data_IF_931989879301
#
_entry.id   IF_931989879301
#
_cell.length_a   1.000
_cell.length_b   1.000
_cell.length_c   1.000
_cell.angle_alpha   90.00
_cell.angle_beta   90.00
_cell.angle_gamma   90.00
#
_symmetry.space_group_name_H-M   'P 1'
#
loop_
_entity.id
_entity.type
_entity.pdbx_description
1 polymer ?
#
# COMPACT_ATOMS: atom_id res chain seq x y z
N UNK A 1 -33.36 43.35 -49.06
CA UNK A 1 -32.31 42.90 -48.97
C UNK A 1 -31.35 41.90 -47.58
N UNK A 2 -31.71 43.26 -46.38
CA UNK A 2 -30.99 43.37 -45.46
C UNK A 2 -32.24 42.37 -44.43
N UNK A 3 -33.27 41.87 -44.82
CA UNK A 3 -34.65 41.40 -43.46
C UNK A 3 -34.17 39.97 -43.63
N UNK A 4 -33.72 39.42 -44.76
CA UNK A 4 -33.26 37.68 -45.15
C UNK A 4 -32.28 37.85 -44.14
N UNK A 5 -31.40 38.46 -44.69
CA UNK A 5 -29.77 37.92 -44.20
C UNK A 5 -29.96 37.92 -42.32
N UNK A 6 -30.66 38.59 -41.83
CA UNK A 6 -30.95 39.11 -40.10
C UNK A 6 -31.30 37.77 -40.15
N UNK A 7 -32.49 37.05 -40.40
CA UNK A 7 -33.36 36.03 -40.20
C UNK A 7 -32.33 34.74 -40.45
N UNK A 8 -31.24 34.48 -41.39
CA UNK A 8 -30.29 33.32 -41.69
C UNK A 8 -29.22 33.11 -39.95
N UNK A 9 -29.06 34.47 -39.93
CA UNK A 9 -27.80 34.67 -38.53
C UNK A 9 -28.61 34.35 -37.32
N UNK A 10 -29.94 34.65 -37.10
CA UNK A 10 -30.68 33.80 -36.14
C UNK A 10 -30.77 32.87 -35.89
N UNK A 11 -31.24 32.27 -37.39
CA UNK A 11 -31.34 30.42 -36.88
C UNK A 11 -29.93 29.96 -36.85
N UNK A 12 -29.10 30.24 -37.11
CA UNK A 12 -27.67 29.73 -36.99
C UNK A 12 -27.27 29.95 -35.86
N UNK A 13 -26.98 31.42 -35.00
CA UNK A 13 -27.27 31.42 -33.35
C UNK A 13 -28.15 30.52 -32.63
N UNK A 14 -29.62 30.26 -32.99
CA UNK A 14 -30.38 29.53 -32.58
C UNK A 14 -30.05 27.49 -32.28
N UNK A 15 -29.33 27.41 -33.56
CA UNK A 15 -28.68 26.17 -34.07
C UNK A 15 -27.48 25.91 -33.08
N UNK A 16 -26.89 26.93 -32.86
CA UNK A 16 -25.49 26.52 -32.08
C UNK A 16 -25.86 26.67 -30.45
N UNK A 17 -26.58 27.66 -30.27
CA UNK A 17 -26.90 27.41 -28.75
C UNK A 17 -27.41 26.12 -28.58
N UNK A 18 -28.82 25.60 -29.58
CA UNK A 18 -29.38 24.12 -29.23
C UNK A 18 -28.34 22.99 -29.69
N UNK A 19 -27.10 22.80 -30.10
CA UNK A 19 -26.18 22.08 -29.94
C UNK A 19 -25.05 22.22 -28.72
N UNK A 20 -25.07 23.24 -28.35
CA UNK A 20 -24.12 23.67 -27.23
C UNK A 20 -25.26 23.35 -26.13
N UNK A 21 -26.19 22.92 -25.74
CA UNK A 21 -27.12 22.76 -24.88
C UNK A 21 -27.35 21.36 -25.15
N UNK A 22 -27.67 20.52 -26.24
CA UNK A 22 -27.16 18.66 -26.54
C UNK A 22 -25.78 18.48 -25.89
N UNK A 23 -24.37 19.03 -26.16
CA UNK A 23 -23.41 18.66 -25.65
C UNK A 23 -23.35 18.95 -24.20
N UNK A 24 -24.04 19.81 -23.93
CA UNK A 24 -24.04 20.37 -21.83
C UNK A 24 -25.26 18.68 -21.62
N UNK A 25 -24.94 17.64 -21.77
CA UNK A 25 -25.39 16.14 -21.20
C UNK A 25 -25.44 16.24 -19.47
N UNK A 26 -26.09 16.15 -18.73
CA UNK A 26 -26.00 16.23 -16.95
C UNK A 26 -24.21 14.98 -17.03
N UNK A 27 -23.60 15.79 -16.41
CA UNK A 27 -22.21 15.51 -16.06
C UNK A 27 -22.60 14.63 -15.00
N UNK A 28 -22.91 13.91 -14.91
CA UNK A 28 -23.08 13.20 -13.55
C UNK A 28 -21.58 12.85 -13.03
N UNK A 29 -21.14 13.79 -12.02
CA UNK A 29 -19.64 13.65 -11.22
C UNK A 29 -20.28 12.40 -10.41
N UNK A 30 -19.46 11.50 -11.08
CA UNK A 30 -19.28 10.24 -10.21
C UNK A 30 -18.08 10.94 -9.38
N UNK A 31 -19.25 10.90 -7.94
CA UNK A 31 -17.87 11.72 -6.62
C UNK A 31 -17.41 9.68 -6.53
N UNK A 32 -15.90 9.97 -6.43
CA UNK A 32 -15.26 8.29 -6.50
C UNK A 32 -15.29 8.53 -5.13
N UNK A 33 -16.29 7.70 -4.23
CA UNK A 33 -16.04 7.62 -2.94
C UNK A 33 -14.54 7.08 -2.12
N UNK A 34 -14.04 8.43 -1.63
CA UNK A 34 -12.64 8.07 -0.93
C UNK A 34 -12.49 6.65 -0.70
N UNK A 35 -12.35 5.87 -0.77
CA UNK A 35 -11.94 4.47 0.07
C UNK A 35 -10.84 5.49 1.16
N UNK A 36 -11.21 5.07 2.47
CA UNK A 36 -10.36 5.52 3.31
C UNK A 36 -9.09 4.63 3.75
N UNK A 37 -7.83 5.65 3.76
CA UNK A 37 -7.00 4.26 4.03
C UNK A 37 -7.04 3.17 5.73
N UNK A 38 -6.90 2.60 5.24
CA UNK A 38 -7.08 0.96 6.23
C UNK A 38 -5.87 0.43 6.58
N UNK A 39 -5.67 0.32 8.00
CA UNK A 39 -4.21 -0.53 8.51
C UNK A 39 -4.50 -1.76 8.25
N UNK A 40 -3.89 -2.69 7.85
CA UNK A 40 -3.59 -4.38 7.70
C UNK A 40 -3.73 -4.88 8.86
N UNK A 41 -4.53 -6.19 8.73
CA UNK A 41 -3.79 -7.06 10.15
C UNK A 41 -2.23 -7.52 10.23
N UNK A 42 -1.84 -7.38 11.04
CA UNK A 42 -0.55 -7.92 11.56
C UNK A 42 -0.34 -9.48 11.55
N UNK A 43 -1.66 -9.72 12.25
CA UNK A 43 -1.54 -11.48 12.70
C UNK A 43 -0.42 -12.16 13.82
N UNK A 44 0.56 -12.70 12.76
CA UNK A 44 1.54 -13.45 13.90
C UNK A 44 2.92 -12.46 13.77
N UNK A 45 2.69 -11.44 13.20
CA UNK A 45 4.03 -10.41 13.27
C UNK A 45 3.55 -9.42 14.06
N UNK A 46 2.22 -9.41 14.65
CA UNK A 46 2.07 -8.01 15.66
C UNK A 46 2.74 -7.89 17.09
N UNK A 47 3.24 -8.99 17.89
CA UNK A 47 4.22 -9.26 18.87
C UNK A 47 5.08 -8.72 18.66
N UNK A 48 6.27 -8.27 17.52
CA UNK A 48 7.60 -8.09 16.99
C UNK A 48 7.81 -6.63 16.95
N UNK A 49 8.68 -6.30 17.60
CA UNK A 49 9.04 -4.76 17.07
C UNK A 49 10.29 -5.08 16.24
N UNK A 50 10.90 -6.02 16.25
CA UNK A 50 12.06 -6.30 14.72
C UNK A 50 11.78 -7.62 13.69
N UNK A 51 11.61 -7.81 12.59
CA UNK A 51 11.75 -8.97 11.87
C UNK A 51 12.82 -8.67 10.44
N UNK A 52 13.69 -9.41 10.67
CA UNK A 52 14.48 -9.41 9.62
C UNK A 52 14.15 -10.72 8.77
N UNK A 53 14.79 -10.62 7.51
CA UNK A 53 14.88 -11.96 6.45
C UNK A 53 15.83 -12.55 6.85
N UNK A 54 17.22 -12.07 6.80
CA UNK A 54 18.74 -12.69 6.50
C UNK A 54 19.55 -12.73 8.16
N UNK A 55 19.32 -11.33 8.87
CA UNK A 55 20.71 -11.30 10.24
C UNK A 55 19.53 -9.87 11.07
N UNK A 56 19.65 -9.88 12.08
CA UNK A 56 19.32 -8.79 12.69
C UNK A 56 21.23 -8.78 13.32
N UNK A 57 21.14 -7.43 13.85
CA UNK A 57 22.87 -6.95 14.05
C UNK A 57 22.66 -5.99 14.87
N UNK A 58 22.88 -5.62 15.73
CA UNK A 58 22.96 -4.83 16.39
C UNK A 58 24.48 -4.39 17.38
N UNK A 59 24.46 -2.92 17.86
CA UNK A 59 25.81 -2.23 18.50
C UNK A 59 25.01 -1.36 19.52
N UNK A 60 25.31 -1.51 20.69
CA UNK A 60 25.20 -0.76 21.51
C UNK A 60 24.22 -1.34 22.18
N UNK A 61 23.43 -0.71 23.51
CA UNK A 61 22.58 -0.98 24.79
C UNK A 61 20.93 -0.77 23.68
N UNK A 62 20.69 -1.28 22.68
CA UNK A 62 19.25 -1.01 21.97
C UNK A 62 18.03 -2.35 23.25
N UNK A 63 17.26 -1.61 23.06
CA UNK A 63 15.64 -1.65 23.98
C UNK A 63 14.87 -2.01 23.22
N UNK A 64 14.30 -3.19 23.47
CA UNK A 64 12.65 -3.14 22.81
C UNK A 64 11.95 -4.23 23.55
N UNK A 65 10.87 -4.01 23.63
CA UNK A 65 9.75 -4.70 24.65
C UNK A 65 9.03 -6.01 23.70
N UNK A 66 8.86 -5.93 22.44
CA UNK A 66 8.55 -6.87 21.98
C UNK A 66 9.40 -8.01 21.19
N UNK A 67 8.80 -9.06 19.96
CA UNK A 67 9.50 -10.00 19.79
C UNK A 67 10.65 -9.44 18.89
N UNK A 68 11.52 -10.34 18.59
CA UNK A 68 12.92 -10.05 17.53
C UNK A 68 12.96 -11.23 16.93
N UNK A 69 12.68 -11.36 15.85
CA UNK A 69 12.97 -12.58 14.81
C UNK A 69 13.70 -12.23 13.27
N UNK A 70 14.00 -13.35 13.00
CA UNK A 70 15.17 -13.26 11.47
C UNK A 70 13.93 -14.88 11.19
N UNK A 71 13.99 -14.47 9.76
CA UNK A 71 13.36 -15.82 8.80
C UNK A 71 13.19 -15.53 7.33
N UNK A 72 13.85 -16.39 6.38
CA UNK A 72 14.57 -17.80 6.67
C UNK A 72 16.03 -17.76 7.46
N UNK A 73 16.34 -16.21 7.55
CA UNK A 73 17.90 -16.37 8.57
C UNK A 73 17.78 -16.82 9.89
N UNK A 74 18.92 -17.12 10.46
CA UNK A 74 18.90 -17.36 11.54
C UNK A 74 20.03 -16.59 12.61
N UNK A 75 20.72 -15.40 11.95
CA UNK A 75 21.51 -14.95 12.36
C UNK A 75 21.15 -13.62 13.49
N UNK A 76 21.52 -13.76 14.62
CA UNK A 76 20.43 -12.59 15.54
C UNK A 76 22.73 -12.34 16.48
N UNK A 77 22.91 -11.13 16.22
CA UNK A 77 24.03 -10.36 16.63
C UNK A 77 24.32 -9.05 17.38
N UNK A 78 24.72 -9.17 18.97
CA UNK A 78 24.80 -8.27 19.65
C UNK A 78 23.77 -8.01 20.75
N UNK A 79 22.96 -8.76 20.79
CA UNK A 79 21.89 -9.40 22.29
C UNK A 79 22.50 -10.57 23.01
N UNK A 80 23.22 -10.18 24.15
CA UNK A 80 23.25 -8.65 24.26
C UNK A 80 24.83 -7.72 23.55
N UNK A 81 24.87 -6.77 23.63
CA UNK A 81 24.31 -5.28 24.77
C UNK A 81 22.83 -5.06 24.29
N UNK A 82 22.55 -5.27 23.75
CA UNK A 82 20.67 -5.44 23.30
C UNK A 82 20.16 -6.49 24.16
N UNK A 83 18.73 -5.58 24.28
CA UNK A 83 18.05 -6.23 25.11
C UNK A 83 16.64 -6.32 24.73
N UNK A 84 16.03 -8.02 24.81
CA UNK A 84 14.61 -7.97 24.38
C UNK A 84 14.30 -7.77 25.83
N UNK A 85 13.13 -6.99 25.79
CA UNK A 85 12.47 -6.81 27.69
C UNK A 85 11.45 -7.78 27.29
N UNK A 86 11.08 -8.46 28.63
CA UNK A 86 9.83 -9.18 28.87
C UNK A 86 8.56 -8.54 28.38
N UNK A 87 7.37 -8.85 27.93
CA UNK A 87 7.10 -10.26 26.86
C UNK A 87 7.68 -10.19 25.86
N UNK A 88 8.74 -9.56 25.26
CA UNK A 88 9.21 -9.99 24.07
C UNK A 88 10.67 -11.31 24.19
N UNK A 89 10.17 -11.93 22.63
CA UNK A 89 11.25 -12.99 22.97
C UNK A 89 12.38 -13.07 21.26
N UNK A 90 13.53 -13.58 21.61
CA UNK A 90 14.29 -14.05 20.54
C UNK A 90 13.62 -15.34 19.28
N UNK A 91 12.93 -14.85 18.01
CA UNK A 91 12.77 -16.14 17.58
C UNK A 91 14.15 -16.32 15.91
N UNK A 92 15.03 -17.05 16.05
CA UNK A 92 16.06 -17.08 15.67
C UNK A 92 15.92 -18.56 14.48
N UNK A 93 15.28 -18.12 13.09
CA UNK A 93 15.30 -19.10 12.04
C UNK A 93 13.77 -20.41 12.68
N UNK A 94 13.22 -19.87 13.71
CA UNK A 94 11.99 -20.55 14.26
C UNK A 94 11.05 -20.55 13.42
N UNK A 95 10.05 -21.70 13.72
CA UNK A 95 8.33 -21.46 13.01
C UNK A 95 7.69 -20.36 13.06
N UNK A 96 8.03 -19.67 14.33
CA UNK A 96 7.60 -18.70 14.94
C UNK A 96 7.86 -17.06 13.98
N UNK A 97 9.17 -16.65 13.91
CA UNK A 97 9.87 -16.33 13.04
C UNK A 97 9.47 -16.16 11.61
N UNK A 98 8.96 -17.48 10.78
CA UNK A 98 8.43 -17.73 9.61
C UNK A 98 6.88 -17.44 9.40
N UNK A 99 6.22 -17.74 10.42
CA UNK A 99 4.88 -17.40 10.23
C UNK A 99 4.70 -15.68 10.42
N UNK A 100 5.61 -14.81 11.17
CA UNK A 100 5.68 -13.51 11.22
C UNK A 100 6.07 -13.01 9.74
N UNK A 101 6.75 -13.69 8.95
CA UNK A 101 7.28 -13.60 7.66
C UNK A 101 6.28 -13.04 6.84
N UNK A 102 5.49 -14.73 6.93
CA UNK A 102 4.27 -14.38 6.03
C UNK A 102 3.43 -13.65 6.14
N UNK A 103 2.56 -13.11 7.72
CA UNK A 103 2.18 -11.97 8.02
C UNK A 103 2.60 -10.83 7.32
N UNK A 104 3.69 -10.30 7.73
CA UNK A 104 4.68 -9.70 7.21
C UNK A 104 4.18 -8.64 5.60
N UNK A 105 4.45 -10.02 4.94
CA UNK A 105 3.94 -10.12 3.27
C UNK A 105 2.59 -9.91 2.97
N UNK A 106 2.19 -10.38 3.66
CA UNK A 106 0.89 -10.23 3.75
C UNK A 106 -0.12 -8.83 4.30
N UNK A 107 0.89 -8.17 5.07
CA UNK A 107 0.19 -7.13 5.92
C UNK A 107 0.80 -5.70 4.08
N UNK A 108 2.32 -6.15 4.22
CA UNK A 108 2.57 -5.73 2.88
C UNK A 108 2.24 -5.51 1.64
N UNK A 109 1.35 -6.35 1.50
CA UNK A 109 0.74 -6.50 0.48
C UNK A 109 -0.68 -5.68 0.22
N UNK A 110 -1.51 -5.60 1.61
CA UNK A 110 -2.49 -4.89 2.22
C UNK A 110 -2.33 -3.75 2.25
N UNK A 111 -0.91 -3.09 2.16
CA UNK A 111 -0.89 -1.56 2.01
C UNK A 111 -0.80 -0.84 0.66
N UNK A 112 -1.17 -1.67 -0.45
CA UNK A 112 -0.95 -1.45 -1.43
C UNK A 112 -2.08 -0.49 -2.06
N UNK A 113 -2.73 0.16 -1.10
CA UNK A 113 -4.14 0.98 -1.64
C UNK A 113 -3.66 1.99 -2.14
N UNK A 114 -4.73 2.40 -3.38
CA UNK A 114 -4.82 3.47 -4.03
C UNK A 114 -4.50 5.01 -3.03
N UNK A 115 -3.54 5.91 -3.83
CA UNK A 115 -2.84 6.76 -3.18
C UNK A 115 -3.62 8.30 -3.28
N UNK A 116 -4.20 8.75 -2.39
CA UNK A 116 -5.31 9.85 -2.25
C UNK A 116 -3.89 10.83 -2.42
N UNK A 117 -2.51 10.55 -2.55
CA UNK A 117 -1.83 12.39 -3.30
C UNK A 117 -0.52 11.61 -3.71
N UNK A 118 -0.09 11.76 -4.69
CA UNK A 118 0.91 11.32 -5.19
C UNK A 118 1.99 12.73 -5.65
N UNK A 119 3.17 12.02 -5.33
CA UNK A 119 3.99 13.04 -5.02
C UNK A 119 4.87 12.85 -6.40
N UNK A 120 5.64 13.46 -7.47
CA UNK A 120 6.45 13.50 -8.66
C UNK A 120 7.54 13.19 -8.13
N UNK A 121 8.41 12.05 -8.20
CA UNK A 121 9.71 12.03 -7.91
C UNK A 121 9.90 11.67 -6.05
N UNK A 122 11.09 12.00 -5.67
CA UNK A 122 11.63 12.20 -4.29
C UNK A 122 10.65 13.50 -3.36
N UNK A 123 10.03 12.91 -2.15
CA UNK A 123 9.39 14.16 -1.47
C UNK A 123 10.15 13.74 -0.13
N UNK A 124 10.19 15.64 0.35
CA UNK A 124 10.90 15.65 1.45
C UNK A 124 9.50 15.64 2.62
N UNK A 125 9.06 14.97 3.04
CA UNK A 125 7.60 15.04 3.85
C UNK A 125 7.97 16.36 4.82
N UNK A 126 8.93 16.79 5.47
CA UNK A 126 9.03 18.50 5.78
C UNK A 126 8.62 19.17 5.59
N UNK A 127 8.48 19.07 3.88
CA UNK A 127 7.88 20.48 3.43
C UNK A 127 6.53 20.25 2.89
N UNK A 128 5.89 19.55 3.24
CA UNK A 128 4.07 18.69 3.03
C UNK A 128 3.32 18.74 4.85
N UNK A 129 3.89 18.77 5.67
CA UNK A 129 3.86 18.97 7.33
C UNK A 129 3.13 19.75 7.45
N UNK A 130 1.58 20.03 7.79
CA UNK A 130 1.33 18.89 8.87
C UNK A 130 0.51 17.93 7.87
N UNK A 131 -0.07 16.72 7.78
CA UNK A 131 -0.30 15.94 6.85
C UNK A 131 -1.87 15.04 7.95
N UNK A 132 -2.99 15.28 6.91
CA UNK A 132 -4.31 14.85 7.71
C UNK A 132 -3.59 12.87 7.33
N UNK A 133 -4.80 12.01 7.20
CA UNK A 133 -4.77 10.85 7.31
C UNK A 133 -5.29 10.52 5.57
N UNK A 134 -4.87 9.78 5.37
CA UNK A 134 -4.51 9.02 4.02
C UNK A 134 -3.83 8.67 3.49
N UNK A 135 -3.14 7.82 1.98
CA UNK A 135 -2.30 7.35 1.64
C UNK A 135 -0.94 7.96 0.26
N UNK A 136 -0.37 8.30 0.73
CA UNK A 136 1.01 9.31 0.26
C UNK A 136 1.62 8.40 -0.57
N UNK A 137 2.07 9.10 -2.18
CA UNK A 137 2.65 7.86 -2.74
C UNK A 137 3.93 9.16 -3.26
N UNK A 138 4.76 8.21 -3.01
CA UNK A 138 6.57 8.63 -4.18
C UNK A 138 7.11 7.77 -4.46
N UNK A 139 8.03 8.08 -5.24
CA UNK A 139 9.31 7.14 -5.21
C UNK A 139 10.24 7.35 -4.48
N UNK A 140 10.63 8.24 -4.13
CA UNK A 140 11.03 7.74 -2.32
C UNK A 140 10.79 9.06 -1.29
N UNK A 141 10.72 8.41 -0.09
CA UNK A 141 10.34 9.61 0.93
C UNK A 141 11.86 10.29 1.61
N UNK A 142 12.12 11.50 1.85
CA UNK A 142 12.91 11.75 2.75
C UNK A 142 12.40 12.58 4.13
N UNK A 143 12.85 12.71 5.11
CA UNK A 143 12.55 13.60 6.02
C UNK A 143 13.46 14.20 6.57
N UNK A 144 13.95 15.85 6.34
CA UNK A 144 14.89 16.58 6.65
C UNK A 144 14.72 17.21 8.14
N UNK A 145 14.05 17.32 8.49
CA UNK A 145 13.13 18.07 9.93
C UNK A 145 12.14 17.17 10.90
N UNK A 146 10.48 18.44 11.01
CA UNK A 146 9.49 17.14 11.66
C UNK A 146 8.70 16.87 10.70
N UNK A 147 8.24 16.14 11.00
CA UNK A 147 6.45 15.86 10.49
C UNK A 147 5.55 15.49 11.31
N UNK A 148 4.69 16.40 11.02
CA UNK A 148 3.22 16.21 12.15
C UNK A 148 2.02 15.97 11.31
N UNK A 149 1.48 14.32 12.08
CA UNK A 149 0.60 13.74 11.50
C UNK A 149 -0.95 14.81 12.38
N UNK A 150 -1.65 15.01 11.66
CA UNK A 150 -2.97 15.50 12.29
C UNK A 150 -4.14 15.19 12.00
N UNK A 151 -5.10 15.08 12.93
CA UNK A 151 -6.31 14.35 12.93
C UNK A 151 -6.20 12.61 13.49
N UNK A 152 -7.45 12.31 13.20
CA UNK A 152 -7.48 10.84 13.72
C UNK A 152 -7.49 9.94 12.33
N UNK A 153 -7.42 8.64 12.16
CA UNK A 153 -7.10 7.65 10.72
C UNK A 153 -6.13 7.07 10.77
N UNK A 154 -5.88 6.60 9.28
CA UNK A 154 -4.48 5.73 9.14
C UNK A 154 -3.62 6.54 8.01
N UNK A 155 -2.58 6.84 8.23
CA UNK A 155 -1.22 7.31 7.63
C UNK A 155 -1.03 6.03 6.84
N UNK A 156 -0.98 6.34 5.26
CA UNK A 156 0.10 5.30 4.98
C UNK A 156 0.95 5.99 3.78
N UNK A 157 2.38 5.94 4.10
CA UNK A 157 3.14 6.21 3.18
C UNK A 157 3.88 5.11 1.69
N UNK A 158 3.45 4.71 0.85
CA UNK A 158 3.81 4.17 0.12
C UNK A 158 5.31 4.75 -0.80
N UNK A 159 6.45 4.03 -0.28
CA UNK A 159 7.33 4.69 -1.18
C UNK A 159 7.80 3.73 -1.95
N UNK A 160 8.23 4.17 -3.78
CA UNK A 160 8.24 2.89 -4.79
C UNK A 160 9.80 2.55 -4.41
N UNK A 161 10.77 3.55 -3.74
CA UNK A 161 12.13 2.65 -3.37
C UNK A 161 12.46 3.13 -1.93
N UNK A 162 12.89 4.35 -1.41
CA UNK A 162 13.35 4.13 0.10
C UNK A 162 12.83 4.75 0.61
N UNK A 163 13.03 5.02 2.08
CA UNK A 163 12.53 6.13 3.13
C UNK A 163 14.35 6.42 4.04
N UNK A 164 14.39 7.26 3.66
CA UNK A 164 15.58 7.91 4.70
C UNK A 164 15.60 9.36 4.98
N UNK A 165 15.91 9.49 6.44
CA UNK A 165 15.53 10.38 7.51
C UNK A 165 16.90 11.37 7.85
N UNK A 166 17.05 12.47 8.09
CA UNK A 166 18.16 13.26 8.20
C UNK A 166 18.28 13.12 9.55
N UNK A 167 19.84 13.14 10.20
CA UNK A 167 19.86 13.12 11.96
C UNK A 167 19.13 14.30 12.74
N UNK A 168 18.32 13.81 13.74
CA UNK A 168 17.35 14.83 14.69
C UNK A 168 16.03 15.02 14.19
N UNK A 169 15.84 14.20 13.09
CA UNK A 169 14.27 14.23 12.34
C UNK A 169 13.46 13.94 13.47
N UNK A 170 12.44 14.53 13.00
CA UNK A 170 10.84 13.63 14.08
C UNK A 170 9.84 13.01 13.48
N UNK A 171 8.97 12.21 13.20
CA UNK A 171 7.90 11.97 13.10
C UNK A 171 6.79 12.29 14.29
N UNK A 172 5.51 13.30 14.68
CA UNK A 172 5.35 13.33 15.69
C UNK A 172 3.34 13.37 15.25
N UNK A 173 2.77 13.32 16.38
CA UNK A 173 1.32 12.98 16.46
C UNK A 173 0.90 11.39 15.80
N UNK A 174 -0.32 11.92 15.39
CA UNK A 174 -1.09 10.59 15.10
C UNK A 174 -1.03 9.21 15.82
N UNK A 175 -1.75 8.22 15.92
CA UNK A 175 -1.41 6.83 16.52
C UNK A 175 -0.26 6.18 15.67
N UNK A 176 0.64 5.47 16.49
CA UNK A 176 1.62 4.52 15.96
C UNK A 176 1.17 3.58 15.19
N UNK A 177 -0.02 3.37 15.70
CA UNK A 177 -0.97 1.52 15.41
C UNK A 177 -1.26 2.14 14.16
N UNK A 178 -1.28 3.13 13.79
CA UNK A 178 -2.33 3.62 12.58
C UNK A 178 -1.06 4.26 11.41
N UNK A 179 -0.23 4.29 11.44
CA UNK A 179 0.14 4.88 10.51
C UNK A 179 1.69 3.77 10.41
N UNK A 180 1.67 3.90 9.29
CA UNK A 180 2.27 3.15 8.46
C UNK A 180 3.58 3.15 6.91
N UNK A 181 4.50 2.74 6.84
CA UNK A 181 5.67 2.99 5.77
C UNK A 181 5.85 1.81 5.32
N UNK A 182 5.15 1.81 3.98
CA UNK A 182 5.37 0.63 3.10
C UNK A 182 6.73 1.13 2.05
N UNK A 183 7.48 0.59 2.27
CA UNK A 183 9.12 0.99 1.46
C UNK A 183 9.83 -0.27 0.56
N UNK A 184 9.48 0.26 -0.25
CA UNK A 184 9.70 -0.72 -2.04
C UNK A 184 11.25 -1.61 -2.23
N UNK A 185 12.42 -0.81 -0.94
CA UNK A 185 13.26 -0.98 -0.98
C UNK A 185 14.29 -0.86 0.22
N UNK A 186 14.53 -0.30 0.29
CA UNK A 186 15.20 -0.13 2.28
C UNK A 186 14.60 1.20 2.39
N UNK A 187 14.63 1.19 4.29
CA UNK A 187 14.55 2.61 5.19
C UNK A 187 15.75 2.74 5.93
N UNK A 188 16.18 3.65 6.00
CA UNK A 188 16.98 4.45 7.25
C UNK A 188 17.05 5.69 7.37
N UNK A 189 17.16 5.17 9.16
CA UNK A 189 16.32 6.14 10.27
C UNK A 189 17.41 6.45 10.86
N UNK A 190 17.88 8.13 10.52
CA UNK A 190 19.53 8.18 10.59
C UNK A 190 18.95 8.75 12.74
N UNK A 191 20.70 8.94 12.69
CA UNK A 191 20.86 9.32 14.45
C UNK A 191 19.77 10.14 15.02
N UNK A 192 19.74 9.66 16.34
CA UNK A 192 18.99 10.77 17.20
C UNK A 192 17.56 10.93 16.64
N UNK A 193 17.00 10.23 15.59
CA UNK A 193 15.48 10.47 15.12
C UNK A 193 14.37 10.22 15.68
N UNK A 194 13.90 11.27 16.40
CA UNK A 194 12.59 10.02 16.90
C UNK A 194 11.30 10.00 15.93
N UNK A 195 10.84 8.39 15.75
CA UNK A 195 10.24 7.66 14.55
C UNK A 195 9.13 6.87 15.00
N UNK A 196 8.01 7.31 14.28
CA UNK A 196 6.67 6.32 14.92
C UNK A 196 5.96 6.12 13.67
N UNK A 197 5.32 4.56 13.81
CA UNK A 197 4.63 3.83 12.98
C UNK A 197 5.33 2.37 12.83
N UNK A 198 4.91 1.78 11.86
CA UNK A 198 5.32 0.25 11.42
C UNK A 198 5.88 0.83 10.06
N UNK A 199 7.34 0.39 9.98
CA UNK A 199 8.29 0.42 8.81
C UNK A 199 8.27 -1.02 8.31
N UNK A 200 7.47 -1.16 7.10
CA UNK A 200 7.78 -2.52 6.50
C UNK A 200 8.45 -2.17 5.19
N UNK A 201 9.22 -2.84 5.32
CA UNK A 201 10.77 -2.55 3.87
C UNK A 201 10.86 -4.24 2.89
N UNK A 202 10.97 -4.02 1.89
CA UNK A 202 10.96 -5.27 1.02
C UNK A 202 12.23 -5.55 1.37
N UNK A 203 13.35 -4.53 1.20
CA UNK A 203 14.75 -4.97 1.07
C UNK A 203 15.16 -4.75 2.42
N UNK A 204 16.01 -3.56 3.58
CA UNK A 204 16.95 -4.00 4.97
C UNK A 204 16.07 -2.47 4.88
N UNK A 205 16.33 -2.81 7.02
CA UNK A 205 16.21 -1.37 7.53
C UNK A 205 17.35 -1.35 8.51
N UNK A 206 17.70 0.07 8.17
CA UNK A 206 18.83 0.79 9.84
C UNK A 206 18.28 1.74 10.14
N UNK A 207 18.31 1.31 11.80
CA UNK A 207 18.21 2.65 12.35
C UNK A 207 19.72 2.84 13.13
N UNK A 208 20.28 4.25 12.60
CA UNK A 208 21.28 4.60 13.42
C UNK A 208 21.38 5.07 14.87
N UNK A 209 22.54 5.17 15.04
CA UNK A 209 22.85 5.09 16.45
C UNK A 209 21.82 5.96 17.40
N UNK A 210 21.06 5.65 18.35
CA UNK A 210 19.90 6.64 19.17
C UNK A 210 18.76 6.64 18.53
N UNK A 211 18.37 6.54 17.32
CA UNK A 211 17.27 6.42 16.76
C UNK A 211 15.87 5.93 17.65
N UNK A 212 15.28 6.41 17.92
CA UNK A 212 13.94 5.42 18.92
C UNK A 212 13.00 5.37 17.71
N UNK A 213 11.78 4.64 18.17
CA UNK A 213 11.15 3.39 17.10
C UNK A 213 10.01 3.50 18.16
N UNK A 214 9.14 4.53 18.07
CA UNK A 214 7.63 3.90 18.62
C UNK A 214 7.04 2.81 17.57
N UNK A 215 6.61 1.56 17.09
CA UNK A 215 6.65 0.87 16.08
C UNK A 215 7.41 -0.10 15.78
N UNK A 216 7.35 -0.44 14.96
CA UNK A 216 7.99 -2.07 14.11
C UNK A 216 9.11 -1.98 12.91
N UNK A 217 10.24 -2.45 12.82
CA UNK A 217 11.16 -2.42 11.87
C UNK A 217 11.18 -4.02 11.48
N UNK A 218 10.08 -4.50 10.25
CA UNK A 218 9.87 -5.13 9.56
C UNK A 218 10.59 -5.30 7.79
N UNK A 219 11.48 -6.06 8.08
CA UNK A 219 12.20 -6.26 6.93
C UNK A 219 11.83 -7.30 6.36
N UNK A 220 11.66 -7.87 4.83
CA UNK A 220 11.29 -9.08 4.32
C UNK A 220 11.92 -9.41 4.11
N UNK A 221 13.24 -8.78 2.58
CA UNK A 221 14.50 -10.08 2.32
C UNK A 221 15.48 -9.57 3.00
N UNK A 222 16.23 -8.42 3.41
CA UNK A 222 16.92 -8.12 3.94
C UNK A 222 17.53 -7.82 5.68
N UNK A 223 18.33 -7.18 6.15
CA UNK A 223 18.32 -7.39 7.07
C UNK A 223 18.01 -6.13 7.91
N UNK A 224 17.84 -6.23 9.50
CA UNK A 224 17.59 -5.09 10.49
C UNK A 224 18.97 -5.01 10.99
N UNK A 225 19.37 -3.20 10.76
CA UNK A 225 20.76 -2.88 11.85
C UNK A 225 20.18 -1.97 12.60
N UNK A 226 20.82 -2.50 13.49
CA UNK A 226 20.14 -1.40 14.95
C UNK A 226 22.12 -0.61 16.16
N UNK A 227 21.51 0.53 16.28
CA UNK A 227 22.59 0.51 16.99
C UNK A 227 21.77 1.75 18.24
N UNK A 228 21.97 1.41 19.27
CA UNK A 228 21.80 1.92 20.67
C UNK A 228 20.15 2.52 20.52
N UNK A 229 19.23 1.51 19.90
CA UNK A 229 18.18 2.39 19.80
C UNK A 229 16.98 1.93 20.80
N UNK A 230 16.06 3.08 20.89
CA UNK A 230 14.97 2.37 21.59
C UNK A 230 13.71 2.27 21.32
N UNK A 231 13.16 0.70 20.87
CA UNK A 231 11.89 0.77 20.99
C UNK A 231 10.83 0.55 22.06
N UNK A 232 9.75 1.61 22.07
CA UNK A 232 8.74 1.90 22.89
C UNK A 232 7.55 1.39 22.36
N UNK A 233 6.84 0.85 21.35
CA UNK A 233 5.61 0.13 20.88
C UNK A 233 5.49 -0.29 19.96
N UNK A 234 4.73 -0.12 19.27
CA UNK A 234 3.68 0.08 19.76
C UNK A 234 2.69 -0.54 20.59
N UNK A 235 2.18 -0.63 21.21
CA UNK A 235 1.18 -1.02 22.17
C UNK A 235 -0.19 -0.87 21.41
N UNK A 236 -0.23 -1.45 20.40
CA UNK A 236 -1.56 -1.82 19.71
C UNK A 236 -2.58 -2.82 20.43
N UNK A 237 -3.38 -2.20 21.60
CA UNK A 237 -5.01 -3.08 21.58
C UNK A 237 -5.41 -3.35 20.62
N UNK A 238 -5.60 -4.83 20.88
CA UNK A 238 -6.18 -5.34 19.78
C UNK A 238 -7.40 -4.79 18.51
N UNK A 239 -7.19 -3.57 17.57
CA UNK A 239 -8.13 -3.27 16.91
C UNK A 239 -9.08 -4.18 16.70
N UNK A 240 -10.63 -3.69 17.15
CA UNK A 240 -11.72 -4.44 16.78
C UNK A 240 -11.72 -5.08 15.77
N UNK A 241 -11.97 -6.05 15.77
CA UNK A 241 -12.46 -7.14 14.76
C UNK A 241 -13.25 -6.75 14.46
N UNK A 242 -13.68 -6.00 13.34
CA UNK A 242 -15.21 -6.20 12.54
C UNK A 242 -15.95 -7.40 12.86
N UNK A 243 -16.75 -7.43 14.27
CA UNK A 243 -17.57 -8.47 14.00
C UNK A 243 -18.48 -8.66 13.18
N UNK A 244 -18.10 -9.83 11.85
CA UNK A 244 -19.14 -10.10 11.03
C UNK A 244 -20.69 -9.62 11.58
N UNK A 245 -21.41 -8.62 11.00
CA UNK A 245 -22.72 -8.65 11.23
C UNK A 245 -22.83 -9.81 10.85
N UNK A 246 -23.57 -10.69 11.76
CA UNK A 246 -24.41 -11.67 11.03
C UNK A 246 -26.44 -11.34 11.26
N UNK A 247 -25.80 -11.35 9.32
CA UNK A 247 -26.82 -11.52 8.92
C UNK A 247 -28.29 -12.42 9.43
N UNK A 248 -29.43 -11.74 8.81
CA UNK A 248 -30.68 -12.79 9.98
C UNK A 248 -30.35 -13.89 9.42
N UNK A 249 -30.46 -15.45 10.38
CA UNK A 249 -30.62 -16.64 10.28
C UNK A 249 -31.83 -17.04 9.32
N UNK A 250 -31.71 -16.88 8.33
CA UNK A 250 -32.87 -17.74 6.98
C UNK A 250 -32.83 -18.67 7.28
N UNK A 251 -33.30 -19.85 7.44
CA UNK A 251 -33.73 -21.08 6.76
C UNK A 251 -34.03 -22.30 8.09
N UNK A 252 -35.07 -22.53 8.22
CA UNK A 252 -35.91 -23.41 9.63
C UNK A 252 -35.27 -24.87 8.77
N UNK A 253 -34.80 -25.51 9.17
CA UNK A 253 -34.08 -26.64 8.58
C UNK A 253 -35.04 -27.76 9.33
N UNK A 254 -35.82 -28.46 7.96
CA UNK A 254 -37.40 -29.61 8.90
C UNK A 254 -36.66 -30.97 9.07
N UNK A 255 -36.46 -31.40 10.04
CA UNK A 255 -35.86 -32.12 10.76
C UNK A 255 -36.70 -33.51 10.17
N UNK A 256 -35.86 -34.66 9.67
CA UNK A 256 -36.62 -35.43 9.32
C UNK A 256 -35.36 -36.52 10.00
N UNK A 257 -36.01 -37.63 10.61
CA UNK A 257 -35.74 -38.46 11.60
C UNK A 257 -34.85 -39.57 11.03
N UNK A 258 -33.64 -39.63 10.98
CA UNK A 258 -32.89 -40.70 10.47
C UNK A 258 -33.31 -42.35 10.83
N UNK A 259 -33.54 -43.21 10.23
CA UNK A 259 -34.30 -44.78 10.52
C UNK A 259 -32.48 -45.28 11.37
N UNK A 260 -32.53 -45.87 12.43
CA UNK A 260 -31.44 -47.19 12.80
C UNK A 260 -31.45 -47.90 11.81
N UNK A 261 -30.53 -48.35 11.34
CA UNK A 261 -30.30 -49.74 10.63
C UNK A 261 -28.58 -50.37 11.30
N UNK A 262 -29.01 -51.35 12.07
CA UNK A 262 -28.48 -52.11 13.21
C UNK A 262 -27.54 -53.03 12.16
N UNK A 263 -26.18 -52.85 11.74
CA UNK A 263 -25.16 -53.77 11.06
C UNK A 263 -24.17 -53.97 11.94
N UNK A 264 -23.82 -55.26 12.50
CA UNK A 264 -22.31 -55.06 13.68
C UNK A 264 -21.38 -55.66 12.08
N UNK A 265 -19.67 -54.86 13.13
CA UNK A 265 -18.62 -55.21 12.42
C UNK A 265 -18.25 -56.39 12.45
N UNK A 266 -17.96 -57.70 12.03
CA UNK A 266 -17.28 -58.15 11.86
C UNK A 266 -15.40 -57.90 12.32
N UNK A 267 -14.67 -58.20 12.90
CA UNK A 267 -13.04 -58.24 12.98
C UNK A 267 -12.35 -59.32 12.22
N UNK A 268 -11.60 -58.32 11.54
CA UNK A 268 -10.71 -59.49 10.77
C UNK A 268 -8.87 -58.80 11.22
N UNK A 269 -8.43 -59.83 11.72
CA UNK A 269 -7.19 -59.61 12.55
C UNK A 269 -6.15 -59.96 11.32
N UNK A 270 -5.48 -58.90 11.04
CA UNK A 270 -4.22 -58.89 10.04
C UNK A 270 -3.01 -58.07 10.61
N UNK A 271 -2.44 -58.99 10.77
CA UNK A 271 -0.95 -58.11 11.34
C UNK A 271 0.17 -57.73 10.02
N UNK A 272 0.53 -56.35 10.21
CA UNK A 272 1.47 -55.70 9.39
C UNK A 272 3.09 -56.17 9.08
N UNK A 273 3.06 -56.51 8.05
CA UNK A 273 4.57 -57.24 7.70
C UNK A 273 5.52 -56.04 7.58
N UNK A 274 6.11 -55.56 7.98
CA UNK A 274 7.24 -54.22 7.99
C UNK A 274 8.13 -54.83 6.36
N UNK A 275 8.44 -54.04 6.16
CA UNK A 275 9.26 -54.15 4.49
C UNK A 275 10.36 -53.09 4.47
N UNK A 276 11.14 -53.12 4.74
CA UNK A 276 12.34 -51.40 4.69
C UNK A 276 12.83 -51.68 3.45
N UNK A 277 12.19 -50.53 2.66
CA UNK A 277 13.28 -50.39 1.52
C UNK A 277 13.40 -48.44 1.19
N UNK A 278 14.80 -48.41 1.13
CA UNK A 278 15.74 -47.17 1.21
C UNK A 278 14.67 -46.52 -0.09
N UNK A 279 14.62 -45.11 0.33
CA UNK A 279 14.65 -43.45 -0.73
C UNK A 279 15.66 -43.94 -2.06
N UNK A 280 14.91 -44.07 -3.40
CA UNK A 280 16.00 -43.60 -4.23
C UNK A 280 15.84 -42.15 -4.63
N UNK A 281 16.80 -41.93 -5.08
CA UNK A 281 17.11 -40.58 -5.37
C UNK A 281 15.80 -40.36 -6.94
N UNK A 282 14.91 -39.09 -6.63
CA UNK A 282 14.05 -38.84 -7.52
C UNK A 282 14.66 -37.58 -7.90
N UNK A 283 15.07 -37.42 -9.25
CA UNK A 283 15.52 -35.93 -10.47
C UNK A 283 14.52 -34.89 -10.24
N UNK A 284 15.38 -34.45 -10.16
CA UNK A 284 14.41 -32.80 -9.87
C UNK A 284 13.90 -32.32 -11.83
N UNK A 285 12.65 -32.25 -12.16
CA UNK A 285 12.13 -32.03 -12.91
C UNK A 285 12.80 -30.40 -13.67
N UNK A 286 12.92 -30.11 -15.09
CA UNK A 286 13.43 -29.44 -15.69
C UNK A 286 12.63 -28.00 -15.86
N UNK A 287 12.92 -26.66 -15.40
CA UNK A 287 12.33 -25.68 -15.79
C UNK A 287 11.64 -25.57 -16.96
N UNK A 288 10.45 -26.12 -17.64
CA UNK A 288 9.72 -25.54 -18.47
C UNK A 288 9.23 -24.29 -18.78
N UNK A 289 9.46 -23.40 -19.85
CA UNK A 289 9.22 -22.11 -20.34
C UNK A 289 7.76 -21.36 -18.99
N UNK A 290 8.25 -20.04 -18.93
CA UNK A 290 7.48 -19.39 -18.98
C UNK A 290 6.25 -19.09 -19.52
N UNK A 291 4.51 -18.66 -19.41
CA UNK A 291 3.69 -18.53 -20.10
C UNK A 291 3.96 -16.98 -20.39
N UNK A 292 3.73 -17.18 -21.61
CA UNK A 292 3.79 -15.51 -22.68
C UNK A 292 2.83 -14.21 -21.64
N UNK A 293 3.25 -13.52 -21.72
CA UNK A 293 2.73 -12.22 -21.48
C UNK A 293 1.71 -12.09 -22.85
N UNK A 294 0.12 -12.42 -22.48
CA UNK A 294 -0.99 -11.30 -23.24
C UNK A 294 -0.98 -10.18 -22.78
N UNK A 295 -0.59 -9.45 -23.80
CA UNK A 295 -0.94 -8.21 -23.87
C UNK A 295 -2.65 -8.21 -23.91
N UNK A 296 -3.26 -7.52 -23.01
CA UNK A 296 -4.48 -6.65 -23.18
C UNK A 296 -4.78 -6.26 -23.83
N UNK A 297 -5.78 -5.73 -24.20
CA UNK A 297 -5.89 -4.35 -25.05
C UNK A 297 -5.76 -2.80 -24.53
N UNK A 298 -4.69 -1.86 -24.22
CA UNK A 298 -4.59 -0.50 -23.97
C UNK A 298 -5.95 0.18 -24.02
N UNK A 299 -6.87 -0.10 -22.83
CA UNK A 299 -7.89 1.02 -23.11
C UNK A 299 -7.23 3.29 -22.71
N UNK A 300 -6.90 3.44 -24.18
CA UNK A 300 -6.25 4.74 -23.81
C UNK A 300 -7.39 5.36 -23.67
N UNK A 301 -7.60 5.74 -22.58
CA UNK A 301 -8.38 7.28 -21.97
C UNK A 301 -7.42 8.50 -22.68
N UNK A 302 -8.72 8.78 -23.70
CA UNK A 302 -8.69 10.03 -24.19
C UNK A 302 -8.14 11.40 -23.09
N UNK A 303 -7.09 12.31 -23.42
CA UNK A 303 -6.34 12.95 -22.43
C UNK A 303 -6.97 14.00 -22.44
N UNK A 304 -7.16 14.77 -21.51
CA UNK A 304 -8.65 15.90 -21.25
C UNK A 304 -7.98 17.34 -22.49
N UNK A 305 -6.39 16.92 -22.57
CA UNK A 305 -5.61 18.05 -23.72
C UNK A 305 -6.10 18.17 -25.30
N UNK A 306 -6.61 16.76 -25.76
CA UNK A 306 -7.09 16.62 -27.24
C UNK A 306 -8.52 17.36 -27.25
N UNK A 307 -9.04 17.46 -26.72
CA UNK A 307 -10.35 18.72 -26.37
C UNK A 307 -9.86 20.11 -26.68
N UNK A 308 -8.62 20.19 -26.11
CA UNK A 308 -8.47 21.86 -25.81
C UNK A 308 -8.07 22.17 -27.09
N UNK A 309 -7.35 21.36 -28.11
CA UNK A 309 -6.57 21.55 -29.24
C UNK A 309 -7.48 21.54 -30.27
N UNK A 310 -9.18 21.00 -30.18
CA UNK A 310 -9.89 20.23 -30.87
C UNK A 310 -10.72 22.07 -31.14
N UNK A 311 -10.86 22.62 -30.08
CA UNK A 311 -11.73 23.55 -29.90
C UNK A 311 -10.96 24.96 -30.13
N UNK A 312 -9.94 24.85 -29.98
CA UNK A 312 -8.56 25.62 -30.17
C UNK A 312 -8.67 26.46 -31.95
N UNK A 313 -8.82 24.83 -32.79
CA UNK A 313 -8.67 24.42 -34.05
C UNK A 313 -9.79 25.41 -34.48
N UNK A 314 -10.98 24.98 -34.40
CA UNK A 314 -12.21 25.78 -34.76
C UNK A 314 -12.05 27.00 -34.54
N UNK A 315 -11.86 27.42 -32.90
CA UNK A 315 -11.39 28.93 -33.11
C UNK A 315 -10.53 29.49 -33.68
N UNK A 316 -9.93 29.30 -34.24
CA UNK A 316 -8.91 30.18 -34.46
C UNK A 316 -9.43 29.70 -36.59
N UNK A 317 -10.16 28.78 -37.06
CA UNK A 317 -10.78 28.93 -38.45
C UNK A 317 -11.60 29.72 -37.95
N UNK A 318 -12.69 29.73 -37.42
CA UNK A 318 -13.86 30.86 -37.62
C UNK A 318 -13.27 32.20 -37.30
N UNK A 319 -12.16 32.65 -36.78
CA UNK A 319 -11.88 34.02 -36.57
C UNK A 319 -11.12 34.28 -37.97
N UNK A 320 -10.04 33.46 -38.56
CA UNK A 320 -9.96 33.78 -39.80
C UNK A 320 -10.57 33.66 -41.24
N UNK A 321 -11.81 33.04 -40.81
CA UNK A 321 -12.89 33.21 -41.88
C UNK A 321 -13.67 34.46 -42.11
N UNK A 322 -13.81 35.36 -40.72
CA UNK A 322 -14.26 36.64 -40.81
C UNK A 322 -13.36 37.65 -41.04
N UNK A 323 -11.95 37.32 -40.95
CA UNK A 323 -11.23 38.14 -41.41
C UNK A 323 -11.30 38.09 -42.92
N UNK A 324 -11.29 37.26 -43.70
CA UNK A 324 -11.13 36.83 -45.14
C UNK A 324 -12.02 37.19 -45.29
N UNK A 325 -13.80 37.38 -45.35
CA UNK A 325 -14.78 37.99 -45.23
C UNK A 325 -15.00 39.18 -45.44
N UNK A 326 -14.05 39.97 -44.23
CA UNK A 326 -14.10 41.45 -44.24
C UNK A 326 -13.13 41.88 -44.82
N UNK A 327 -12.20 41.65 -45.71
CA UNK A 327 -11.24 41.95 -46.61
C UNK A 327 -11.55 42.23 -48.72
N UNK A 328 -12.84 41.44 -48.48
CA UNK A 328 -13.89 40.69 -49.65
C UNK A 328 -14.86 42.08 -49.79
N UNK A 329 -15.20 42.68 -48.94
CA UNK A 329 -16.46 42.82 -48.89
C UNK A 329 -16.28 44.60 -48.66
N UNK A 330 -14.83 45.24 -49.23
CA UNK A 330 -14.34 46.90 -49.29
C UNK A 330 -14.99 46.97 -50.74
N UNK A 331 -15.69 48.13 -50.99
CA UNK A 331 -16.09 48.47 -52.21
C UNK A 331 -14.93 49.39 -53.00
N UNK A 332 -14.00 49.24 -53.77
CA UNK A 332 -13.08 49.73 -54.65
C UNK A 332 -14.34 51.19 -54.70
N UNK A 333 -13.63 52.52 -54.57
CA UNK A 333 -13.92 53.65 -54.92
C UNK A 333 -12.15 54.16 -55.89
#
# INVERSE_FOLDING_TARGET
>A
MNKMRKLNVLSILILLAMVSLYLAGPISYVSASRVNASSPTLGAVASYNVLAGTTVTNTGPTTMPGDLGVSPGTAVVGFPPGIVGPPGIIHAGDANAADAQLANVAAFTALDQPCDTTYPGVQDLTLVSPLNPGTYCATAFTLTGNLTLSGSGVWIFKSASTLITSPGSSVSGGDPCNVWWRVGSSATIDTTTSFIGNILALASIALNTNASLDGRALAQTGAVTLDSNVFTGPNCSTQPTDTPTSGPPTATATTEAPTATTGAPTATTGAPTATTAAPAATHLPAVTALPGTGGGPIRSNPSPWGLVIIVGFIALASFLGIQAYRKTSRPRQ
#
